data_IF_535463676940
#
_entry.id   IF_535463676940
#
_cell.length_a   1.000
_cell.length_b   1.000
_cell.length_c   1.000
_cell.angle_alpha   90.00
_cell.angle_beta   90.00
_cell.angle_gamma   90.00
#
_symmetry.space_group_name_H-M   'P 1'
#
loop_
_entity.id
_entity.type
_entity.pdbx_description
1 polymer ?
#
# COMPACT_ATOMS: atom_id res chain seq x y z
N UNK A 1 -15.17 15.70 1.83
CA UNK A 1 -16.48 16.16 2.55
C UNK A 1 -16.25 16.99 3.82
N UNK A 2 -15.41 16.96 4.58
CA UNK A 2 -15.25 18.00 5.91
C UNK A 2 -15.62 19.48 5.65
N UNK A 3 -14.53 19.80 4.61
CA UNK A 3 -14.24 21.34 4.61
C UNK A 3 -15.11 21.78 3.58
N UNK A 4 -15.71 21.21 2.78
CA UNK A 4 -16.51 21.70 1.30
C UNK A 4 -18.08 21.57 1.95
N UNK A 5 -18.45 20.44 2.93
CA UNK A 5 -19.52 19.92 3.05
C UNK A 5 -20.05 20.41 4.57
N UNK A 6 -19.40 19.83 5.47
CA UNK A 6 -19.88 19.98 6.88
C UNK A 6 -19.66 21.11 7.66
N UNK A 7 -17.87 21.73 7.69
CA UNK A 7 -17.40 22.64 8.07
C UNK A 7 -18.58 24.12 7.80
N UNK A 8 -18.89 24.43 6.51
CA UNK A 8 -19.95 25.23 6.43
C UNK A 8 -21.29 25.84 7.51
N UNK A 9 -21.23 24.43 7.21
CA UNK A 9 -23.34 24.43 8.05
C UNK A 9 -22.25 24.80 9.62
N UNK A 10 -21.66 24.82 10.27
CA UNK A 10 -21.52 25.11 11.44
C UNK A 10 -20.72 26.42 12.23
N UNK A 11 -20.84 27.18 10.97
CA UNK A 11 -20.54 28.30 10.74
C UNK A 11 -21.45 29.63 11.07
N UNK A 12 -22.62 29.02 10.44
CA UNK A 12 -23.85 30.04 10.73
C UNK A 12 -24.53 29.78 12.61
N UNK A 13 -23.99 28.69 12.97
CA UNK A 13 -24.27 28.84 14.42
C UNK A 13 -23.39 28.90 15.03
N UNK A 14 -21.99 29.04 15.14
CA UNK A 14 -20.91 28.48 15.81
C UNK A 14 -20.55 27.22 16.48
N UNK A 15 -20.83 26.18 15.70
CA UNK A 15 -21.42 25.30 15.97
C UNK A 15 -20.05 24.29 16.47
N UNK A 16 -19.62 23.47 17.25
CA UNK A 16 -18.52 22.68 17.63
C UNK A 16 -18.39 20.81 16.88
N UNK A 17 -17.81 20.69 16.37
CA UNK A 17 -17.50 19.00 15.81
C UNK A 17 -17.11 18.41 16.40
N UNK A 18 -17.67 16.76 16.87
CA UNK A 18 -16.40 16.11 17.58
C UNK A 18 -16.43 14.59 16.90
N UNK A 19 -15.37 14.32 16.51
CA UNK A 19 -14.82 13.09 15.82
C UNK A 19 -14.30 11.91 16.85
N UNK A 20 -15.07 10.79 16.74
CA UNK A 20 -14.38 9.78 17.22
C UNK A 20 -14.05 8.86 16.38
N UNK A 21 -12.87 7.46 16.43
CA UNK A 21 -12.62 6.80 15.89
C UNK A 21 -11.64 6.15 16.42
N UNK A 22 -11.02 4.86 15.84
CA UNK A 22 -9.97 3.83 16.60
C UNK A 22 -8.92 4.86 15.20
N UNK A 23 -7.54 5.10 15.62
CA UNK A 23 -6.71 4.91 14.99
C UNK A 23 -5.75 4.56 13.64
N UNK A 24 -6.26 4.58 12.33
CA UNK A 24 -6.45 3.43 11.40
C UNK A 24 -5.42 4.47 10.70
N UNK A 25 -4.08 4.16 10.64
CA UNK A 25 -3.18 4.54 9.01
C UNK A 25 -3.11 6.47 9.29
N UNK A 26 -2.19 6.83 8.25
CA UNK A 26 -2.08 8.45 7.60
C UNK A 26 -3.73 8.67 6.95
N UNK A 27 -4.26 8.74 7.72
CA UNK A 27 -6.21 9.33 7.19
C UNK A 27 -6.44 10.59 7.71
N UNK A 28 -7.60 10.93 7.38
CA UNK A 28 -8.30 12.40 7.22
C UNK A 28 -8.65 12.42 9.24
N UNK A 29 -8.72 11.46 9.58
CA UNK A 29 -8.29 11.51 11.08
C UNK A 29 -7.02 11.87 11.89
N UNK A 30 -6.31 11.00 11.61
CA UNK A 30 -4.96 11.34 12.17
C UNK A 30 -4.46 12.84 11.64
N UNK A 31 -4.78 13.80 10.52
CA UNK A 31 -4.78 15.02 10.60
C UNK A 31 -5.11 16.27 11.01
N UNK A 32 -6.74 15.64 11.43
CA UNK A 32 -7.55 16.46 12.78
C UNK A 32 -6.89 16.30 13.85
N UNK A 33 -6.56 15.13 14.08
CA UNK A 33 -5.72 14.51 15.30
C UNK A 33 -4.69 15.64 15.82
N UNK A 34 -3.67 15.70 14.90
CA UNK A 34 -2.12 16.54 14.59
C UNK A 34 -2.88 17.52 14.77
N UNK A 35 -4.00 18.63 14.34
CA UNK A 35 -4.29 20.07 13.99
C UNK A 35 -4.95 20.23 15.75
N UNK A 36 -5.52 18.92 16.38
CA UNK A 36 -5.65 19.25 18.32
C UNK A 36 -4.56 19.21 19.11
N UNK A 37 -3.30 18.92 18.41
CA UNK A 37 -1.94 18.72 18.91
C UNK A 37 -0.86 20.06 18.66
N UNK A 38 -1.51 20.42 17.91
CA UNK A 38 -0.57 22.01 17.08
C UNK A 38 -1.69 23.32 17.79
N UNK A 39 -0.40 23.81 18.90
CA UNK A 39 -0.35 24.94 19.75
C UNK A 39 -0.82 26.42 18.76
N UNK A 40 -0.71 26.38 17.34
CA UNK A 40 -0.94 27.29 16.50
C UNK A 40 -2.50 27.45 16.28
N UNK A 41 -3.05 25.96 16.52
CA UNK A 41 -4.61 25.59 16.33
C UNK A 41 -5.22 25.73 17.34
N UNK A 42 -5.99 26.97 18.02
CA UNK A 42 -6.40 26.88 19.62
C UNK A 42 -7.73 26.24 19.63
N UNK A 43 -8.46 26.49 18.36
CA UNK A 43 -9.66 26.08 17.68
C UNK A 43 -10.07 24.47 17.82
N UNK A 44 -8.80 23.48 17.73
CA UNK A 44 -8.97 22.32 17.94
C UNK A 44 -8.45 21.81 19.04
N UNK A 45 -8.86 20.78 19.59
CA UNK A 45 -8.64 19.81 20.59
C UNK A 45 -8.55 18.18 20.46
N UNK A 46 -7.44 17.37 21.08
CA UNK A 46 -7.78 16.09 20.67
C UNK A 46 -6.82 15.13 21.96
N UNK A 47 -7.68 13.96 22.01
CA UNK A 47 -7.30 13.29 22.55
C UNK A 47 -7.28 11.84 22.77
N UNK A 48 -6.06 11.37 22.86
CA UNK A 48 -5.98 9.99 23.28
C UNK A 48 -6.45 9.18 24.01
N UNK A 49 -7.29 8.25 23.89
CA UNK A 49 -8.48 7.35 24.97
C UNK A 49 -7.60 5.84 24.97
N UNK A 50 -6.98 5.32 25.50
CA UNK A 50 -6.72 4.40 25.76
C UNK A 50 -7.81 3.33 26.25
N UNK A 51 -7.97 2.00 26.08
CA UNK A 51 -9.16 1.10 26.69
C UNK A 51 -9.09 1.12 28.46
N UNK A 52 -7.97 0.99 29.10
CA UNK A 52 -7.70 1.24 29.93
C UNK A 52 -7.72 2.10 30.58
N UNK A 53 -8.09 3.54 30.10
CA UNK A 53 -8.80 4.73 31.03
C UNK A 53 -9.75 4.94 31.03
N UNK A 54 -10.69 3.70 30.85
CA UNK A 54 -12.44 3.16 30.76
C UNK A 54 -12.40 2.72 32.51
N UNK A 55 -12.75 3.06 33.22
CA UNK A 55 -12.86 2.68 34.87
C UNK A 55 -14.10 1.60 34.62
N UNK A 56 -15.13 0.89 33.80
CA UNK A 56 -16.07 0.18 33.92
C UNK A 56 -15.30 -0.68 32.81
N UNK A 57 -14.17 -1.08 31.98
CA UNK A 57 -13.43 -2.00 32.12
C UNK A 57 -12.45 -2.98 33.05
N UNK A 58 -12.94 -4.04 32.90
CA UNK A 58 -12.00 -4.63 33.77
C UNK A 58 -10.33 -4.92 33.21
N UNK A 59 -9.38 -4.66 33.82
CA UNK A 59 -8.01 -5.36 33.66
C UNK A 59 -7.64 -6.62 33.21
N UNK A 60 -8.46 -7.38 33.25
CA UNK A 60 -8.19 -8.48 33.16
C UNK A 60 -9.06 -8.91 31.37
N UNK A 61 -9.96 -8.44 31.15
CA UNK A 61 -10.23 -8.25 29.74
C UNK A 61 -9.64 -7.67 29.02
N UNK A 62 -8.53 -6.41 29.19
CA UNK A 62 -7.87 -6.01 28.37
C UNK A 62 -6.16 -6.99 28.81
N UNK A 63 -5.86 -7.49 29.65
CA UNK A 63 -4.89 -8.21 29.45
C UNK A 63 -5.02 -9.64 28.51
N UNK A 64 -6.51 -9.99 28.60
CA UNK A 64 -6.97 -11.14 27.95
C UNK A 64 -6.56 -11.03 26.53
N UNK A 65 -7.51 -9.88 26.21
CA UNK A 65 -7.07 -9.63 24.70
C UNK A 65 -5.64 -8.85 24.25
N UNK A 66 -4.79 -8.60 24.89
CA UNK A 66 -2.93 -8.16 24.66
C UNK A 66 -2.74 -9.99 24.56
N UNK A 67 -2.88 -10.53 25.57
CA UNK A 67 -2.81 -12.05 25.09
C UNK A 67 -2.95 -12.60 23.84
N UNK A 68 -4.14 -12.67 23.36
CA UNK A 68 -5.29 -13.37 21.99
C UNK A 68 -4.66 -12.58 20.54
N UNK A 69 -4.69 -11.09 20.61
CA UNK A 69 -4.14 -10.44 19.76
C UNK A 69 -3.00 -10.15 19.33
N UNK A 70 -2.59 -10.09 17.91
CA UNK A 70 -0.98 -9.53 17.64
C UNK A 70 -0.76 -8.23 17.86
N UNK A 71 0.65 -7.64 18.75
CA UNK A 71 0.83 -6.55 19.20
C UNK A 71 0.42 -5.49 18.51
N UNK A 72 0.05 -5.44 17.52
CA UNK A 72 0.39 -3.94 16.39
C UNK A 72 -1.65 -4.03 16.51
N UNK A 73 -2.35 -4.56 16.56
CA UNK A 73 -3.57 -4.67 16.79
C UNK A 73 -4.11 -3.98 18.10
N UNK A 74 -3.63 -4.73 19.20
CA UNK A 74 -3.57 -4.64 20.61
C UNK A 74 -3.14 -3.20 20.39
N UNK A 75 -2.33 -2.48 20.45
CA UNK A 75 -1.64 -0.86 20.24
C UNK A 75 -2.75 0.30 19.57
N UNK A 76 -3.34 -0.47 18.44
CA UNK A 76 -4.10 0.30 17.78
C UNK A 76 -5.54 0.38 18.09
N UNK A 77 -6.26 -0.90 18.83
CA UNK A 77 -7.74 -0.90 19.13
C UNK A 77 -7.94 -0.73 20.67
N UNK A 78 -6.98 -1.33 21.54
CA UNK A 78 -6.83 -1.31 22.62
C UNK A 78 -6.41 -0.03 23.59
N UNK A 79 -5.00 0.23 22.87
CA UNK A 79 -3.93 1.54 23.61
C UNK A 79 -4.66 2.80 22.57
N UNK A 80 -5.22 2.70 21.16
CA UNK A 80 -6.04 3.97 20.61
C UNK A 80 -4.20 4.55 20.03
N UNK A 81 -2.95 3.84 19.57
CA UNK A 81 -1.89 4.37 19.06
C UNK A 81 -1.61 4.43 17.56
N UNK A 82 -1.65 5.66 17.15
CA UNK A 82 -1.61 5.77 15.62
C UNK A 82 -0.34 5.14 15.14
N UNK A 83 -0.21 4.09 14.92
CA UNK A 83 1.02 3.64 14.28
C UNK A 83 1.75 4.12 13.58
N UNK A 84 2.74 4.73 13.20
CA UNK A 84 3.35 5.23 11.73
C UNK A 84 3.57 4.40 10.68
N UNK A 85 3.92 3.15 10.91
CA UNK A 85 3.54 2.31 9.46
C UNK A 85 1.78 1.06 9.40
N UNK A 86 0.97 2.35 10.11
CA UNK A 86 -0.28 1.81 10.02
C UNK A 86 -1.24 1.62 8.35
N UNK A 87 -1.09 2.74 7.87
CA UNK A 87 -1.14 3.66 6.46
C UNK A 87 0.05 2.72 5.52
N UNK A 88 0.55 2.06 5.14
CA UNK A 88 1.33 1.28 4.54
C UNK A 88 1.02 -0.02 5.13
N UNK A 89 0.65 -0.87 3.51
CA UNK A 89 0.59 -2.80 3.50
C UNK A 89 2.23 -3.01 3.17
N UNK A 90 3.00 -2.72 3.30
CA UNK A 90 4.43 -2.55 3.32
C UNK A 90 5.13 -1.38 4.56
N UNK A 91 6.05 -2.62 5.21
CA UNK A 91 7.06 -1.62 6.14
C UNK A 91 8.54 -1.35 5.57
N UNK A 92 9.21 -0.61 6.44
CA UNK A 92 10.27 -0.18 6.16
C UNK A 92 10.70 -0.08 4.30
N UNK A 93 9.93 0.12 3.96
CA UNK A 93 10.20 0.37 2.10
C UNK A 93 11.18 1.08 2.21
N UNK A 94 11.73 2.24 2.99
CA UNK A 94 12.70 2.70 2.91
C UNK A 94 14.09 2.22 3.17
N UNK A 95 14.35 1.61 3.95
CA UNK A 95 15.05 0.58 5.00
C UNK A 95 15.72 -0.75 3.92
N UNK A 96 14.65 -0.40 3.19
CA UNK A 96 14.66 -1.85 2.26
C UNK A 96 15.29 -1.65 0.55
N UNK A 97 14.90 0.25 0.54
CA UNK A 97 15.26 0.65 -0.78
C UNK A 97 17.07 0.68 -0.70
N UNK A 98 17.81 -0.23 -0.40
CA UNK A 98 18.81 -0.42 -0.82
C UNK A 98 19.48 -0.72 -1.83
N UNK A 99 18.79 -0.91 -3.13
CA UNK A 99 19.28 -1.81 -4.37
C UNK A 99 19.69 -0.30 -5.51
N UNK A 100 20.97 -0.74 -5.13
CA UNK A 100 21.34 0.02 -6.72
C UNK A 100 21.36 -0.61 -8.09
N UNK A 101 21.65 0.14 -9.13
CA UNK A 101 20.40 0.12 -10.20
C UNK A 101 22.15 -0.73 -11.17
N UNK A 102 21.96 -1.70 -11.85
CA UNK A 102 22.73 -2.31 -12.19
C UNK A 102 23.00 -3.25 -13.44
N UNK A 103 23.83 -3.37 -14.26
CA UNK A 103 23.81 -3.63 -15.50
C UNK A 103 23.37 -5.50 -15.39
N UNK A 104 23.03 -5.86 -16.23
CA UNK A 104 22.72 -7.50 -16.58
C UNK A 104 24.06 -8.56 -16.09
N UNK A 105 23.15 -8.95 -15.21
CA UNK A 105 24.46 -10.71 -15.08
C UNK A 105 23.75 -11.56 -15.17
N UNK A 106 24.85 -12.89 -15.43
CA UNK A 106 23.87 -13.72 -14.98
C UNK A 106 23.33 -14.32 -13.95
N UNK A 107 22.21 -14.56 -13.71
CA UNK A 107 20.93 -15.00 -12.85
C UNK A 107 19.86 -15.52 -13.47
N UNK A 108 18.82 -15.54 -11.93
CA UNK A 108 17.35 -15.95 -12.69
C UNK A 108 16.63 -15.28 -12.35
N UNK A 109 15.44 -14.48 -13.23
CA UNK A 109 14.93 -13.24 -13.29
C UNK A 109 14.00 -13.28 -13.29
N UNK A 110 12.58 -13.00 -12.66
CA UNK A 110 11.36 -12.58 -13.18
C UNK A 110 11.04 -11.41 -13.01
N UNK A 111 9.71 -11.28 -13.67
CA UNK A 111 9.02 -10.25 -14.03
C UNK A 111 7.64 -10.12 -13.07
N UNK A 112 7.70 -8.45 -12.82
CA UNK A 112 6.16 -8.22 -12.27
C UNK A 112 5.45 -7.24 -13.21
N UNK A 113 4.16 -6.86 -14.03
CA UNK A 113 3.72 -6.33 -14.43
C UNK A 113 2.64 -5.69 -14.31
N UNK A 114 1.96 -4.43 -13.41
CA UNK A 114 0.55 -3.68 -13.37
C UNK A 114 0.68 -2.51 -14.09
N UNK A 115 -0.98 -3.30 -14.89
CA UNK A 115 -0.98 -2.31 -15.80
C UNK A 115 -2.08 -1.08 -15.92
N UNK A 116 -1.60 0.32 -16.57
CA UNK A 116 -2.57 1.40 -16.62
C UNK A 116 -2.47 2.25 -17.59
N UNK A 117 -3.70 2.93 -18.16
CA UNK A 117 -3.42 3.69 -19.29
C UNK A 117 -3.39 4.91 -18.95
N UNK A 118 -4.75 6.17 -18.07
CA UNK A 118 -4.84 7.04 -17.93
C UNK A 118 -4.70 7.92 -17.00
N UNK A 119 -4.94 7.56 -15.17
CA UNK A 119 -5.24 7.98 -14.39
C UNK A 119 -4.14 7.46 -13.18
N UNK A 120 -2.93 6.28 -13.49
CA UNK A 120 -2.53 5.55 -12.77
C UNK A 120 -1.18 5.70 -13.51
N UNK A 121 -0.12 5.08 -13.39
CA UNK A 121 1.22 4.30 -13.36
C UNK A 121 0.97 2.88 -14.32
N UNK A 122 1.76 2.65 -15.23
CA UNK A 122 2.39 1.10 -15.67
C UNK A 122 3.18 1.15 -14.74
N UNK A 123 3.89 0.05 -14.19
CA UNK A 123 4.87 -0.25 -13.43
C UNK A 123 5.82 -1.57 -14.21
N UNK A 124 6.52 -2.27 -14.41
CA UNK A 124 7.50 -3.25 -14.88
C UNK A 124 8.36 -3.49 -13.68
N UNK A 125 8.80 -4.27 -12.92
CA UNK A 125 9.54 -4.77 -12.05
C UNK A 125 10.44 -5.55 -12.14
N UNK A 126 11.90 -6.22 -12.29
CA UNK A 126 12.69 -7.27 -12.54
C UNK A 126 13.29 -7.69 -10.71
N UNK A 127 13.17 -9.04 -10.74
CA UNK A 127 13.43 -9.37 -9.76
C UNK A 127 14.58 -10.58 -10.05
N UNK A 128 15.36 -10.51 -8.99
CA UNK A 128 16.59 -11.74 -8.80
C UNK A 128 16.00 -12.39 -7.93
N UNK A 129 15.96 -13.52 -8.52
CA UNK A 129 15.03 -14.92 -7.38
C UNK A 129 15.94 -15.25 -6.65
N UNK A 130 17.30 -14.92 -6.99
CA UNK A 130 18.61 -16.33 -5.89
C UNK A 130 18.41 -14.82 -4.75
N UNK A 131 18.86 -13.64 -5.51
CA UNK A 131 19.07 -12.37 -4.46
C UNK A 131 18.06 -11.90 -3.72
N UNK A 132 16.88 -12.33 -4.08
CA UNK A 132 15.43 -11.77 -3.38
C UNK A 132 15.66 -10.32 -3.81
N UNK A 133 15.93 -9.59 -4.29
CA UNK A 133 15.93 -8.12 -4.61
C UNK A 133 15.80 -7.90 -6.03
N UNK A 134 14.75 -6.37 -5.91
CA UNK A 134 14.82 -5.76 -7.01
C UNK A 134 15.86 -4.97 -7.91
N UNK A 135 15.84 -5.40 -9.47
CA UNK A 135 17.15 -5.27 -10.09
C UNK A 135 17.35 -3.96 -11.01
N UNK A 136 15.56 -3.90 -11.79
CA UNK A 136 14.95 -2.96 -12.32
C UNK A 136 13.89 -2.74 -12.36
N UNK A 137 13.71 -1.52 -13.02
CA UNK A 137 12.08 -0.93 -12.56
C UNK A 137 11.90 -0.11 -13.84
N UNK A 138 10.88 -0.03 -14.34
CA UNK A 138 10.37 0.91 -15.22
C UNK A 138 9.03 1.75 -14.67
N UNK A 139 8.63 2.92 -14.76
CA UNK A 139 7.04 3.45 -14.30
C UNK A 139 7.28 4.43 -15.61
N UNK A 140 6.06 4.02 -15.86
CA UNK A 140 5.46 5.14 -16.72
C UNK A 140 3.90 5.39 -16.93
N UNK A 141 3.25 6.66 -17.35
CA UNK A 141 2.16 6.46 -17.65
C UNK A 141 1.44 7.30 -18.95
N UNK A 142 0.35 7.17 -19.57
CA UNK A 142 -0.68 7.89 -20.34
C UNK A 142 0.29 7.44 -21.96
N UNK A 143 0.84 6.42 -22.34
CA UNK A 143 1.35 5.85 -23.19
C UNK A 143 0.71 4.77 -23.76
N UNK A 144 0.61 4.25 -24.89
CA UNK A 144 -0.01 3.66 -26.35
C UNK A 144 0.49 2.19 -25.50
N UNK A 145 -0.50 0.84 -25.71
CA UNK A 145 -0.16 -0.15 -25.70
C UNK A 145 0.69 -0.90 -25.91
N UNK A 146 1.11 -0.35 -27.49
CA UNK A 146 2.37 -0.75 -28.38
C UNK A 146 3.52 -0.43 -27.88
N UNK A 147 3.26 0.44 -27.12
CA UNK A 147 4.31 1.28 -26.30
C UNK A 147 5.19 0.54 -25.61
N UNK A 148 3.90 0.14 -24.27
CA UNK A 148 4.12 -0.45 -23.32
C UNK A 148 4.25 -1.87 -23.37
N UNK A 149 3.86 -2.68 -23.99
CA UNK A 149 4.28 -3.77 -24.55
C UNK A 149 5.65 -3.98 -25.03
N UNK A 150 6.09 -2.87 -25.84
CA UNK A 150 7.56 -2.67 -26.37
C UNK A 150 8.59 -2.61 -25.69
N UNK A 151 8.29 -1.53 -24.15
CA UNK A 151 8.74 -1.86 -22.88
C UNK A 151 9.57 -2.67 -22.19
N UNK A 152 8.11 -3.76 -22.33
CA UNK A 152 8.05 -4.71 -21.56
C UNK A 152 8.96 -5.83 -22.08
N UNK A 153 8.78 -5.81 -23.23
CA UNK A 153 9.83 -6.52 -24.29
C UNK A 153 11.34 -6.84 -24.02
N UNK A 154 11.76 -5.10 -24.37
CA UNK A 154 12.80 -4.76 -24.01
C UNK A 154 13.37 -4.76 -22.58
N UNK A 155 12.16 -4.92 -21.81
CA UNK A 155 13.25 -5.35 -20.40
C UNK A 155 13.26 -6.44 -20.14
N UNK A 156 12.25 -7.63 -20.96
CA UNK A 156 12.56 -8.98 -20.85
C UNK A 156 13.69 -9.91 -21.00
N UNK A 157 13.64 -8.96 -22.38
CA UNK A 157 15.25 -9.45 -23.56
C UNK A 157 16.52 -9.16 -22.68
N UNK A 158 16.36 -7.79 -21.83
CA UNK A 158 17.55 -7.55 -21.37
C UNK A 158 17.89 -8.09 -20.21
N UNK A 159 17.23 -8.86 -19.25
CA UNK A 159 17.27 -9.54 -18.02
C UNK A 159 16.79 -10.81 -18.10
N UNK A 160 16.40 -11.49 -19.40
CA UNK A 160 16.43 -12.92 -19.94
C UNK A 160 15.16 -13.74 -19.15
N UNK A 161 14.37 -12.40 -18.85
CA UNK A 161 13.38 -13.14 -17.65
C UNK A 161 12.53 -14.48 -17.83
N UNK A 162 12.81 -15.29 -17.13
CA UNK A 162 12.24 -16.82 -16.88
C UNK A 162 10.52 -16.78 -16.77
N UNK A 163 10.05 -15.71 -16.51
CA UNK A 163 8.55 -15.49 -15.88
C UNK A 163 8.23 -14.12 -15.84
N UNK A 164 7.23 -13.72 -16.77
CA UNK A 164 6.25 -12.39 -16.44
C UNK A 164 5.01 -12.52 -15.60
N UNK A 165 5.27 -12.23 -14.76
CA UNK A 165 3.64 -12.31 -13.89
C UNK A 165 2.67 -10.94 -14.27
N UNK A 166 1.63 -11.08 -15.56
CA UNK A 166 1.00 -9.78 -15.64
C UNK A 166 -0.24 -9.67 -14.91
N UNK A 167 -0.95 -8.91 -14.79
CA UNK A 167 -2.17 -8.83 -13.88
C UNK A 167 -3.32 -8.56 -14.86
N UNK A 168 -4.10 -9.16 -14.74
CA UNK A 168 -5.07 -9.56 -15.60
C UNK A 168 -6.18 -8.72 -15.94
N UNK A 169 -6.89 -7.89 -14.70
CA UNK A 169 -7.76 -7.22 -14.66
C UNK A 169 -7.91 -6.05 -15.78
N UNK A 170 -9.41 -6.62 -15.93
CA UNK A 170 -10.21 -5.34 -17.19
C UNK A 170 -9.40 -5.34 -18.34
N UNK A 171 -8.23 -4.71 -18.14
CA UNK A 171 -7.17 -4.02 -19.80
C UNK A 171 -5.60 -5.26 -19.96
N UNK A 172 -5.49 -5.47 -18.90
CA UNK A 172 -4.15 -6.52 -18.88
C UNK A 172 -4.38 -7.84 -19.71
N UNK A 173 -5.78 -8.28 -20.18
CA UNK A 173 -6.28 -9.47 -21.38
C UNK A 173 -5.53 -9.34 -22.40
N UNK A 174 -5.81 -8.16 -23.26
CA UNK A 174 -5.30 -8.07 -24.37
C UNK A 174 -4.50 -7.94 -24.89
N UNK A 175 -3.46 -7.30 -23.48
CA UNK A 175 -2.07 -7.04 -23.75
C UNK A 175 -1.10 -8.46 -23.44
N UNK A 176 -1.40 -9.34 -22.59
CA UNK A 176 -0.77 -10.51 -22.10
C UNK A 176 -1.00 -11.65 -23.18
N UNK A 177 -2.19 -11.51 -23.93
CA UNK A 177 -2.52 -12.74 -25.29
C UNK A 177 -1.44 -11.97 -26.40
N UNK A 178 -1.29 -10.64 -26.27
CA UNK A 178 -0.42 -10.44 -27.59
C UNK A 178 0.76 -10.57 -27.28
N UNK A 179 1.53 -10.59 -25.79
CA UNK A 179 3.21 -10.89 -25.85
C UNK A 179 3.11 -12.40 -25.84
N UNK A 180 1.98 -12.87 -25.36
CA UNK A 180 2.16 -14.61 -25.79
C UNK A 180 2.67 -14.95 -26.68
N UNK A 181 1.50 -14.34 -27.77
CA UNK A 181 1.60 -14.74 -29.12
C UNK A 181 3.06 -14.17 -29.51
N UNK A 182 3.83 -13.51 -29.19
CA UNK A 182 4.87 -12.83 -29.72
C UNK A 182 6.00 -14.05 -28.53
N UNK A 183 5.48 -14.69 -28.16
CA UNK A 183 6.54 -15.70 -27.54
C UNK A 183 6.59 -15.31 -26.04
N UNK A 184 6.68 -14.51 -25.57
CA UNK A 184 7.03 -14.12 -23.79
C UNK A 184 6.36 -15.15 -23.39
N UNK A 185 7.22 -15.17 -22.27
CA UNK A 185 6.81 -16.01 -20.93
C UNK A 185 5.65 -15.28 -20.19
N UNK A 186 4.45 -15.23 -20.30
CA UNK A 186 3.89 -14.37 -19.70
C UNK A 186 2.98 -15.37 -19.34
N UNK A 187 2.71 -14.95 -18.01
CA UNK A 187 1.63 -15.62 -17.38
C UNK A 187 0.45 -14.43 -16.58
N UNK A 188 -1.15 -14.93 -16.66
CA UNK A 188 -2.06 -13.82 -16.08
C UNK A 188 -2.20 -14.13 -14.72
N UNK A 189 -2.27 -12.71 -13.95
CA UNK A 189 -2.59 -13.00 -12.32
C UNK A 189 -3.93 -12.26 -12.02
N UNK A 190 -4.43 -12.38 -11.46
CA UNK A 190 -6.34 -11.86 -11.13
C UNK A 190 -5.93 -11.33 -9.92
N UNK A 191 -6.20 -9.92 -9.64
CA UNK A 191 -6.00 -9.40 -8.55
C UNK A 191 -7.57 -9.17 -7.38
N UNK A 192 -7.77 -10.14 -6.79
CA UNK A 192 -9.78 -10.41 -5.90
C UNK A 192 -9.24 -9.59 -5.01
N UNK A 193 -9.88 -9.87 -3.68
CA UNK A 193 -10.22 -9.69 -2.42
C UNK A 193 -9.76 -10.76 -1.85
N UNK A 194 -9.73 -12.13 -2.63
CA UNK A 194 -9.09 -13.10 -2.05
C UNK A 194 -7.71 -13.38 -2.45
N UNK A 195 -7.25 -13.06 -3.24
CA UNK A 195 -5.85 -13.50 -4.12
C UNK A 195 -4.51 -12.65 -3.61
N UNK A 196 -5.58 -11.09 -3.01
CA UNK A 196 -4.16 -10.13 -3.44
C UNK A 196 -3.70 -9.63 -1.62
N UNK A 197 -4.61 -10.52 -0.50
CA UNK A 197 -4.39 -10.76 1.19
C UNK A 197 -2.98 -11.81 1.51
N UNK A 198 -2.89 -12.96 0.77
CA UNK A 198 -2.13 -13.56 0.97
C UNK A 198 -0.40 -12.85 0.24
N UNK A 199 -0.72 -12.57 -1.35
CA UNK A 199 0.56 -11.93 -1.59
C UNK A 199 1.55 -10.88 -1.05
N UNK A 200 0.51 -10.13 0.24
CA UNK A 200 1.20 -8.93 0.75
C UNK A 200 1.52 -9.94 2.23
N UNK A 201 0.96 -11.00 2.67
CA UNK A 201 1.58 -11.58 3.60
C UNK A 201 2.90 -12.14 3.36
N UNK A 202 2.79 -12.65 1.92
CA UNK A 202 4.17 -13.74 1.37
C UNK A 202 5.21 -12.29 1.55
N UNK A 203 5.00 -10.97 1.16
CA UNK A 203 5.81 -10.27 1.21
C UNK A 203 6.21 -9.78 2.21
N UNK A 204 5.63 -9.52 3.38
CA UNK A 204 6.08 -9.00 4.59
C UNK A 204 6.46 -9.95 5.19
N UNK A 205 6.73 -11.14 4.92
CA UNK A 205 7.22 -12.48 5.86
C UNK A 205 9.07 -12.71 4.86
N UNK A 206 8.95 -11.91 3.43
CA UNK A 206 10.12 -12.40 3.12
C UNK A 206 11.43 -11.10 3.09
#
# INVERSE_FOLDING_TARGET
AWQASIRPTLTDYQGDAWFTSTPKGANFFRTIYQYGQDELRPEWKSWQMPTTANPYIKASEVDAARAELPERIFQQEYEALFLEDAGGVYRKVREAATAERRAPYAGRFVMGVDWAMQADFTVLVVLDVEARRMVDMDRFHQIDWAVQRQRLRVMADKWKAERILAEHNSIGGPNIEALQREGLPVESFETTPTSKPPLIESLALA
#
